data_IF_402663068681
#
_entry.id   IF_402663068681
#
_cell.length_a   1.000
_cell.length_b   1.000
_cell.length_c   1.000
_cell.angle_alpha   90.00
_cell.angle_beta   90.00
_cell.angle_gamma   90.00
#
_symmetry.space_group_name_H-M   'P 1'
#
loop_
_entity.id
_entity.type
_entity.pdbx_description
1 polymer ?
#
# COMPACT_ATOMS: atom_id res chain seq x y z
N UNK A 1 68.82 -33.35 52.18
CA UNK A 1 67.54 -33.31 51.17
C UNK A 1 68.37 -31.51 50.22
N UNK A 2 68.39 -31.57 49.69
CA UNK A 2 69.05 -30.34 48.88
C UNK A 2 67.86 -29.66 47.88
N UNK A 3 67.01 -28.51 48.07
CA UNK A 3 65.89 -28.01 47.23
C UNK A 3 66.73 -26.95 46.11
N UNK A 4 66.85 -27.68 44.84
CA UNK A 4 67.56 -26.74 43.70
C UNK A 4 66.50 -25.22 43.77
N UNK A 5 67.62 -23.95 43.49
CA UNK A 5 66.81 -22.38 43.10
C UNK A 5 66.52 -22.61 41.64
N UNK A 6 65.35 -22.00 41.38
CA UNK A 6 65.65 -21.49 40.22
C UNK A 6 65.38 -19.73 39.86
N UNK A 7 66.47 -19.50 39.09
CA UNK A 7 66.27 -18.49 38.74
C UNK A 7 65.15 -17.36 38.01
N UNK A 8 65.15 -16.19 38.71
CA UNK A 8 64.14 -14.73 38.48
C UNK A 8 64.62 -14.42 36.58
N UNK A 9 63.55 -14.38 36.01
CA UNK A 9 63.46 -13.89 34.87
C UNK A 9 62.70 -12.49 35.21
N UNK A 10 63.20 -11.38 34.70
CA UNK A 10 62.84 -9.95 34.48
C UNK A 10 61.22 -9.97 33.65
N UNK A 11 60.65 -9.20 34.29
CA UNK A 11 59.12 -9.04 33.48
C UNK A 11 59.22 -8.02 32.35
N UNK A 12 59.05 -8.33 31.29
CA UNK A 12 59.22 -7.58 30.21
C UNK A 12 57.86 -6.58 30.42
N UNK A 13 57.33 -5.33 30.70
CA UNK A 13 56.57 -4.66 30.10
C UNK A 13 56.26 -4.93 28.46
N UNK A 14 55.30 -5.31 28.18
CA UNK A 14 55.06 -4.83 26.45
C UNK A 14 53.40 -4.09 26.75
N UNK A 15 53.94 -2.46 26.37
CA UNK A 15 52.80 -1.83 25.99
C UNK A 15 51.82 -2.26 24.98
N UNK A 16 50.61 -2.71 25.31
CA UNK A 16 49.96 -3.37 24.03
C UNK A 16 49.37 -1.50 23.52
N UNK A 17 49.34 -0.91 22.66
CA UNK A 17 48.81 -0.23 21.84
C UNK A 17 47.82 -0.76 21.01
N UNK A 18 46.35 -0.24 21.62
CA UNK A 18 45.46 -0.47 21.14
C UNK A 18 44.91 0.49 20.31
N UNK A 19 44.91 -0.27 18.83
CA UNK A 19 44.15 0.44 17.95
C UNK A 19 43.00 0.40 18.04
N UNK A 20 42.25 0.90 18.54
CA UNK A 20 40.85 1.33 18.50
C UNK A 20 40.41 1.27 16.65
N UNK A 21 39.19 0.37 16.03
CA UNK A 21 39.37 1.00 14.82
C UNK A 21 37.84 1.54 14.95
N UNK A 22 38.29 2.80 14.13
CA UNK A 22 37.75 3.88 14.13
C UNK A 22 36.45 3.50 13.27
N UNK A 23 35.18 3.07 13.69
CA UNK A 23 34.08 3.07 13.13
C UNK A 23 33.84 4.29 12.91
N UNK A 24 33.80 4.26 11.31
CA UNK A 24 33.24 5.43 10.36
C UNK A 24 31.65 5.44 10.21
N UNK A 25 31.21 6.02 11.77
CA UNK A 25 29.59 6.01 11.18
C UNK A 25 29.25 6.96 9.99
N UNK A 26 28.97 6.36 8.76
CA UNK A 26 28.56 6.78 8.02
C UNK A 26 27.48 7.34 8.36
N UNK A 27 27.66 8.59 8.75
CA UNK A 27 26.74 9.92 8.73
C UNK A 27 25.77 10.21 7.04
N UNK A 28 24.35 9.28 6.72
CA UNK A 28 24.08 9.03 5.64
C UNK A 28 23.47 10.92 6.15
N UNK A 29 24.32 11.44 5.35
CA UNK A 29 23.84 13.42 5.52
C UNK A 29 21.92 13.48 4.76
N UNK A 30 21.61 13.34 5.87
CA UNK A 30 20.30 14.21 5.95
C UNK A 30 20.30 15.38 4.33
N UNK A 31 19.62 15.16 3.21
CA UNK A 31 19.74 15.80 2.15
C UNK A 31 19.34 17.14 3.10
N UNK A 32 19.59 18.73 2.80
CA UNK A 32 19.38 19.67 3.21
C UNK A 32 18.31 20.18 1.71
N UNK A 33 17.23 19.97 2.08
CA UNK A 33 16.21 20.08 0.78
C UNK A 33 14.79 20.03 1.29
N UNK A 34 13.63 20.66 0.61
CA UNK A 34 12.32 21.45 0.97
C UNK A 34 12.11 19.78 0.97
N UNK A 35 10.70 19.31 1.97
CA UNK A 35 10.26 17.67 1.59
C UNK A 35 8.94 17.60 2.24
N UNK A 36 8.10 18.84 2.30
CA UNK A 36 6.96 18.64 3.48
C UNK A 36 6.98 17.72 4.27
N UNK A 37 5.93 16.54 3.75
CA UNK A 37 5.21 15.20 4.40
C UNK A 37 6.23 15.06 4.10
N UNK A 38 7.18 14.62 3.36
CA UNK A 38 8.03 13.24 3.17
C UNK A 38 8.89 12.50 4.18
N UNK A 39 9.24 11.56 4.26
CA UNK A 39 10.39 11.18 4.88
C UNK A 39 11.72 12.00 4.83
N UNK A 40 12.26 11.75 5.86
CA UNK A 40 14.05 12.77 5.90
C UNK A 40 14.81 11.87 4.56
N UNK A 41 14.50 10.84 3.93
CA UNK A 41 15.14 10.47 2.75
C UNK A 41 14.69 11.37 1.26
N UNK A 42 13.81 12.03 1.10
CA UNK A 42 13.47 12.48 0.07
C UNK A 42 13.43 13.81 -0.04
N UNK A 43 13.46 14.65 -1.23
CA UNK A 43 12.76 16.38 -1.45
C UNK A 43 11.56 16.06 -1.70
N UNK A 44 11.04 17.44 -1.93
CA UNK A 44 10.54 17.76 -2.95
C UNK A 44 10.53 19.11 -2.73
N UNK A 45 11.42 19.56 -3.87
CA UNK A 45 11.56 20.86 -4.45
C UNK A 45 10.60 21.83 -4.91
N UNK A 46 9.63 20.87 -5.59
CA UNK A 46 8.60 21.50 -6.61
C UNK A 46 6.96 21.81 -5.93
N UNK A 47 7.20 20.94 -4.63
CA UNK A 47 5.70 20.86 -4.02
C UNK A 47 4.40 20.83 -4.65
N UNK A 48 4.91 19.12 -5.19
CA UNK A 48 3.85 18.42 -5.71
C UNK A 48 3.30 17.15 -4.91
N UNK A 49 3.96 17.04 -3.70
CA UNK A 49 4.21 16.10 -2.37
C UNK A 49 4.25 14.77 -2.92
N UNK A 50 5.21 14.84 -4.04
CA UNK A 50 5.92 13.09 -4.40
C UNK A 50 7.54 13.59 -4.48
N UNK A 51 8.27 12.93 -3.92
CA UNK A 51 9.38 12.99 -3.97
C UNK A 51 10.25 12.87 -5.18
N UNK A 52 11.22 13.92 -5.49
CA UNK A 52 11.79 14.18 -6.51
C UNK A 52 12.92 13.08 -6.89
N UNK A 53 13.57 12.94 -8.03
CA UNK A 53 14.37 11.79 -8.49
C UNK A 53 15.74 12.62 -8.16
N UNK A 54 16.30 11.90 -7.53
CA UNK A 54 17.79 12.31 -7.21
C UNK A 54 18.71 12.89 -7.59
N UNK A 55 19.16 13.93 -7.57
CA UNK A 55 19.86 15.20 -8.26
C UNK A 55 21.32 14.33 -8.88
N UNK A 56 21.72 13.31 -7.83
CA UNK A 56 22.63 12.23 -8.40
C UNK A 56 22.53 11.20 -9.32
N UNK A 57 23.05 11.14 -10.58
CA UNK A 57 22.67 10.34 -11.49
C UNK A 57 22.98 9.07 -11.06
N UNK A 58 24.40 8.85 -10.52
CA UNK A 58 24.73 7.53 -10.00
C UNK A 58 23.68 7.30 -9.00
N UNK A 59 22.99 7.56 -8.04
CA UNK A 59 21.71 6.94 -7.57
C UNK A 59 20.57 6.63 -7.65
N UNK A 60 20.82 6.70 -9.25
CA UNK A 60 19.38 6.48 -10.35
C UNK A 60 19.98 5.06 -10.35
N UNK A 61 18.34 3.84 -10.16
CA UNK A 61 18.22 2.74 -10.40
C UNK A 61 17.94 2.24 -11.57
N UNK A 62 18.54 1.22 -12.28
CA UNK A 62 18.49 1.11 -13.59
C UNK A 62 19.02 -0.85 -13.62
N UNK A 63 18.15 -1.48 -12.85
CA UNK A 63 17.42 -2.79 -12.66
C UNK A 63 17.66 -3.93 -14.28
N UNK A 64 18.19 -4.97 -13.99
CA UNK A 64 17.72 -5.43 -15.31
C UNK A 64 16.52 -6.36 -15.23
N UNK A 65 16.47 -6.70 -13.96
CA UNK A 65 14.86 -7.46 -13.34
C UNK A 65 14.02 -6.35 -12.78
N UNK A 66 12.97 -6.39 -13.34
CA UNK A 66 12.13 -5.17 -12.43
C UNK A 66 11.01 -5.92 -11.73
N UNK A 67 10.68 -5.98 -10.95
CA UNK A 67 10.01 -6.29 -9.64
C UNK A 67 8.02 -5.84 -9.28
N UNK A 68 7.20 -6.11 -9.77
CA UNK A 68 5.76 -5.19 -10.21
C UNK A 68 5.07 -6.25 -8.86
N UNK A 69 4.46 -5.31 -7.88
CA UNK A 69 3.23 -6.17 -6.79
C UNK A 69 1.96 -5.24 -6.91
N UNK A 70 0.71 -5.70 -6.64
CA UNK A 70 -0.24 -5.49 -6.59
C UNK A 70 -1.01 -5.62 -4.82
N UNK A 71 -1.62 -4.77 -4.67
CA UNK A 71 -2.01 -4.15 -3.12
C UNK A 71 -2.92 -5.55 -2.58
N UNK A 72 -2.53 -6.27 -1.44
CA UNK A 72 -3.25 -7.23 -0.96
C UNK A 72 -4.42 -6.90 -0.49
N UNK A 73 -5.30 -6.35 -1.33
CA UNK A 73 -6.67 -5.92 -0.86
C UNK A 73 -7.52 -7.31 -0.34
N UNK A 74 -7.19 -8.50 -1.04
CA UNK A 74 -8.00 -9.86 -1.25
C UNK A 74 -7.22 -10.81 -1.12
N UNK A 75 -6.93 -12.04 -1.05
CA UNK A 75 -5.67 -13.28 -0.75
C UNK A 75 -4.98 -12.79 -2.02
N UNK A 76 -3.44 -12.27 -1.89
CA UNK A 76 -2.75 -11.99 -2.88
C UNK A 76 -2.56 -13.26 -3.71
N UNK A 77 -2.28 -14.60 -3.66
CA UNK A 77 -2.14 -15.56 -4.65
C UNK A 77 -3.30 -15.99 -5.61
N UNK A 78 -4.45 -15.15 -5.65
CA UNK A 78 -4.87 -14.86 -6.86
C UNK A 78 -4.49 -14.32 -7.60
N UNK A 79 -3.90 -12.66 -7.66
CA UNK A 79 -3.22 -11.92 -8.43
C UNK A 79 -2.20 -12.46 -9.60
N UNK A 80 -1.54 -13.40 -9.17
CA UNK A 80 -0.10 -13.95 -10.14
C UNK A 80 -0.29 -14.26 -11.13
N UNK A 81 -1.59 -14.56 -11.52
CA UNK A 81 -2.54 -15.50 -12.95
C UNK A 81 -2.83 -13.93 -14.08
N UNK A 82 -3.41 -13.49 -12.70
CA UNK A 82 -4.61 -12.45 -13.40
C UNK A 82 -3.25 -11.35 -13.94
N UNK A 83 -1.66 -10.73 -13.10
CA UNK A 83 -1.70 -10.25 -13.44
C UNK A 83 -0.30 -10.20 -14.53
N UNK A 84 -0.47 -11.48 -14.95
CA UNK A 84 0.23 -12.16 -15.75
C UNK A 84 0.07 -11.34 -17.20
N UNK A 85 -0.73 -11.13 -18.12
CA UNK A 85 -0.49 -10.86 -19.01
C UNK A 85 -0.21 -9.21 -19.23
N UNK A 86 -0.32 -8.29 -18.46
CA UNK A 86 0.10 -6.87 -17.83
C UNK A 86 1.52 -6.89 -17.72
N UNK A 87 2.00 -8.42 -16.96
CA UNK A 87 3.64 -8.32 -16.38
C UNK A 87 4.30 -8.69 -17.38
N UNK A 88 3.95 -9.48 -19.15
CA UNK A 88 4.86 -9.76 -20.31
C UNK A 88 4.90 -8.63 -20.90
N UNK A 89 3.10 -7.66 -21.38
CA UNK A 89 3.40 -6.42 -21.89
C UNK A 89 4.54 -5.32 -21.36
N UNK A 90 4.51 -5.50 -19.91
CA UNK A 90 5.74 -4.69 -19.47
C UNK A 90 6.84 -5.08 -19.26
N UNK A 91 7.04 -6.48 -19.03
CA UNK A 91 8.28 -6.98 -19.96
C UNK A 91 8.92 -6.28 -21.49
N UNK A 92 8.07 -6.96 -22.84
CA UNK A 92 7.98 -6.55 -24.00
C UNK A 92 8.45 -4.90 -24.00
N UNK A 93 7.46 -3.61 -23.81
CA UNK A 93 7.89 -2.60 -23.95
C UNK A 93 8.91 -2.03 -23.45
N UNK A 94 9.42 -2.29 -21.72
CA UNK A 94 10.56 -2.32 -21.00
C UNK A 94 12.14 -2.48 -21.80
N UNK A 95 11.95 -4.36 -22.15
CA UNK A 95 13.07 -4.93 -22.29
C UNK A 95 13.78 -4.98 -21.04
N UNK A 96 12.97 -5.32 -20.46
CA UNK A 96 13.28 -5.98 -18.62
C UNK A 96 12.67 -7.36 -18.22
N UNK A 97 13.24 -8.14 -17.55
CA UNK A 97 12.93 -9.36 -17.02
C UNK A 97 11.70 -8.29 -15.72
N UNK A 98 10.66 -8.88 -16.05
CA UNK A 98 9.23 -8.46 -15.24
C UNK A 98 8.69 -10.00 -14.40
N UNK A 99 8.75 -9.05 -12.76
CA UNK A 99 8.60 -10.41 -11.84
C UNK A 99 7.19 -9.91 -11.23
N UNK A 100 6.03 -10.49 -11.08
CA UNK A 100 5.38 -10.44 -10.26
C UNK A 100 5.47 -10.79 -8.89
N UNK A 101 5.05 -9.88 -7.82
CA UNK A 101 5.58 -10.13 -6.25
C UNK A 101 4.51 -10.71 -5.70
N UNK A 102 4.16 -11.30 -5.34
CA UNK A 102 2.97 -11.53 -4.11
C UNK A 102 3.36 -10.67 -2.65
N UNK A 103 2.42 -10.01 -2.02
CA UNK A 103 3.01 -9.10 -0.75
C UNK A 103 1.69 -9.56 0.29
N UNK A 104 1.87 -9.36 1.43
CA UNK A 104 1.21 -9.90 2.19
C UNK A 104 0.17 -8.75 3.08
N UNK A 105 0.82 -7.91 2.57
CA UNK A 105 0.24 -6.43 3.48
C UNK A 105 0.39 -5.70 3.31
N UNK A 106 -0.06 -4.22 3.33
CA UNK A 106 0.65 -2.98 2.80
C UNK A 106 1.83 -2.58 3.32
N UNK A 107 2.05 -2.80 4.68
CA UNK A 107 3.19 -2.39 5.07
C UNK A 107 4.28 -3.26 4.64
N UNK A 108 4.36 -4.52 3.89
CA UNK A 108 5.42 -5.06 3.84
C UNK A 108 5.55 -4.44 2.03
N UNK A 109 4.87 -4.03 1.57
CA UNK A 109 4.60 -3.34 0.30
C UNK A 109 5.34 -2.10 0.16
N UNK A 110 5.02 -1.21 1.29
CA UNK A 110 5.55 0.11 1.29
C UNK A 110 7.10 -0.25 1.65
N UNK A 111 7.74 -0.95 2.69
CA UNK A 111 9.03 -1.47 2.96
C UNK A 111 10.13 -2.05 1.97
N UNK A 112 9.14 -2.90 0.66
CA UNK A 112 9.65 -3.48 -0.13
C UNK A 112 10.51 -2.42 -0.98
N UNK A 113 9.58 -1.26 -1.39
CA UNK A 113 9.56 -0.40 -2.10
C UNK A 113 10.96 0.80 -1.56
N UNK A 114 10.20 1.24 -0.08
CA UNK A 114 11.42 2.02 0.51
C UNK A 114 12.98 1.17 0.39
N UNK A 115 12.98 -0.34 0.50
CA UNK A 115 14.22 -0.78 0.54
C UNK A 115 14.86 -1.14 -0.82
N UNK A 116 14.43 -1.02 -1.85
CA UNK A 116 14.42 -0.85 -3.24
C UNK A 116 13.86 -2.05 -3.55
N UNK A 117 13.76 -3.03 -3.07
CA UNK A 117 13.36 -4.43 -3.62
C UNK A 117 11.77 -4.53 -4.13
N UNK A 118 11.06 -3.34 -4.23
CA UNK A 118 10.14 -3.09 -5.51
C UNK A 118 10.21 -2.18 -6.22
N UNK A 119 9.66 -1.96 -7.55
CA UNK A 119 10.22 -0.83 -8.37
C UNK A 119 8.90 -0.30 -8.79
N UNK A 120 7.78 -1.14 -9.47
CA UNK A 120 6.56 -0.47 -9.49
C UNK A 120 5.10 -1.32 -9.03
N UNK A 121 4.35 -0.76 -8.13
CA UNK A 121 3.79 -1.29 -7.73
C UNK A 121 2.18 -0.18 -7.43
N UNK A 122 1.24 -1.08 -7.34
CA UNK A 122 -0.39 -0.80 -6.76
C UNK A 122 -0.62 -0.59 -5.98
N UNK A 123 -0.48 0.36 -5.16
CA UNK A 123 -1.19 0.39 -3.81
C UNK A 123 -2.22 0.89 -3.79
N UNK A 124 -3.21 0.51 -2.69
CA UNK A 124 -4.49 0.87 -2.34
C UNK A 124 -4.83 2.14 -2.27
N UNK A 125 -5.75 2.51 -2.02
CA UNK A 125 -5.98 4.26 -1.89
C UNK A 125 -5.45 4.73 -0.37
N UNK A 126 -5.81 4.03 0.75
CA UNK A 126 -5.50 4.50 1.64
C UNK A 126 -4.31 4.45 1.85
N UNK A 127 -3.18 3.17 1.47
CA UNK A 127 -1.49 2.96 1.73
C UNK A 127 -1.25 3.86 0.46
N UNK A 128 -1.47 4.49 -0.38
CA UNK A 128 -0.75 5.28 -1.22
C UNK A 128 0.03 6.24 -0.39
N UNK A 129 -0.84 7.42 0.45
CA UNK A 129 -0.32 8.30 1.07
C UNK A 129 1.17 7.46 1.90
N UNK A 130 1.10 6.69 2.16
CA UNK A 130 2.21 6.11 2.97
C UNK A 130 3.42 5.60 2.52
N UNK A 131 3.19 5.11 0.76
CA UNK A 131 4.01 5.10 0.49
C UNK A 131 4.93 5.86 -0.11
N UNK A 132 3.88 6.87 -0.96
CA UNK A 132 4.30 8.43 -0.96
C UNK A 132 5.31 8.76 -0.03
N UNK A 133 5.20 9.24 1.18
CA UNK A 133 6.18 9.79 2.05
C UNK A 133 6.86 8.68 2.93
N UNK A 134 7.06 7.56 2.90
CA UNK A 134 7.78 6.65 3.29
C UNK A 134 8.74 5.48 2.61
N UNK A 135 8.71 5.85 1.19
CA UNK A 135 8.84 4.56 0.20
C UNK A 135 9.51 5.57 -1.09
N UNK A 136 8.70 6.89 -1.01
CA UNK A 136 9.48 7.55 -2.04
C UNK A 136 8.60 7.15 -3.71
N UNK A 137 7.17 6.26 -3.49
CA UNK A 137 6.76 6.12 -4.63
C UNK A 137 6.01 7.49 -5.17
N UNK A 138 6.09 7.08 -6.48
CA UNK A 138 5.74 7.98 -7.46
C UNK A 138 4.49 7.74 -8.22
N UNK A 139 2.98 8.55 -7.32
CA UNK A 139 2.00 7.64 -7.75
C UNK A 139 1.57 8.18 -9.61
N UNK A 140 1.50 7.66 -10.76
CA UNK A 140 1.17 8.30 -11.82
C UNK A 140 0.10 8.03 -12.83
N UNK A 141 -0.25 6.81 -12.40
CA UNK A 141 -1.60 6.10 -12.90
C UNK A 141 -2.49 5.50 -12.10
N UNK A 142 -4.12 5.06 -12.41
CA UNK A 142 -4.62 4.41 -12.07
C UNK A 142 -5.66 4.05 -13.53
N UNK A 143 -6.48 2.41 -12.75
CA UNK A 143 -7.62 1.96 -13.51
C UNK A 143 -8.98 3.05 -13.83
N UNK A 144 -9.23 2.88 -14.90
CA UNK A 144 -10.88 3.65 -15.17
C UNK A 144 -10.95 2.70 -16.50
N UNK A 145 -12.82 3.33 -16.90
CA UNK A 145 -13.03 3.74 -18.12
C UNK A 145 -12.50 4.18 -19.22
N UNK A 146 -12.97 3.94 -20.59
CA UNK A 146 -12.54 4.85 -22.06
C UNK A 146 -13.25 6.36 -21.53
N UNK A 147 -14.00 6.61 -20.77
CA UNK A 147 -14.62 7.92 -20.85
C UNK A 147 -13.86 8.85 -19.79
N UNK A 148 -13.05 7.71 -19.00
CA UNK A 148 -12.75 8.79 -18.16
C UNK A 148 -12.93 8.11 -16.29
N UNK A 149 -13.97 8.02 -16.19
CA UNK A 149 -14.41 7.29 -14.95
C UNK A 149 -13.53 6.45 -14.22
N UNK A 150 -13.56 6.50 -12.75
CA UNK A 150 -12.56 5.43 -11.77
C UNK A 150 -13.02 5.92 -10.66
N UNK A 151 -13.32 5.10 -9.89
CA UNK A 151 -12.94 5.16 -8.36
C UNK A 151 -14.35 3.83 -7.63
N UNK A 152 -14.08 4.00 -6.70
CA UNK A 152 -15.16 2.96 -5.98
C UNK A 152 -15.90 3.92 -4.84
N UNK A 153 -16.82 2.94 -3.72
CA UNK A 153 -17.17 3.37 -2.77
C UNK A 153 -17.08 2.64 -1.80
N UNK A 154 -16.64 2.83 -0.36
CA UNK A 154 -17.21 2.49 0.92
C UNK A 154 -19.01 1.51 0.81
N UNK A 155 -18.71 0.58 1.05
CA UNK A 155 -19.96 -0.14 1.46
C UNK A 155 -20.50 -0.78 2.47
N UNK A 156 -21.22 -0.68 3.58
CA UNK A 156 -21.02 -1.13 4.68
C UNK A 156 -22.69 -2.17 4.76
N UNK A 157 -21.97 -3.45 4.76
CA UNK A 157 -22.71 -4.78 4.57
C UNK A 157 -22.67 -5.33 6.33
N UNK A 158 -24.31 -6.03 5.79
CA UNK A 158 -24.42 -6.74 7.74
C UNK A 158 -25.66 -8.17 6.74
N UNK A 159 -25.91 -8.96 7.68
CA UNK A 159 -26.23 -10.13 6.93
C UNK A 159 -27.91 -9.98 6.74
N UNK A 160 -28.39 -10.30 5.83
CA UNK A 160 -30.05 -10.33 5.26
C UNK A 160 -30.66 -10.76 6.31
N UNK A 161 -30.85 -11.51 7.61
CA UNK A 161 -31.27 -11.94 8.35
C UNK A 161 -31.12 -11.03 9.99
N UNK A 162 -30.19 -10.91 9.72
CA UNK A 162 -29.61 -9.78 10.97
C UNK A 162 -30.73 -8.62 11.47
N UNK A 163 -31.10 -8.65 12.85
CA UNK A 163 -31.57 -6.96 13.20
C UNK A 163 -30.96 -5.90 12.70
N UNK A 164 -30.08 -5.88 11.91
CA UNK A 164 -29.60 -4.39 11.73
C UNK A 164 -29.58 -4.43 10.13
N UNK A 165 -30.54 -3.00 9.97
CA UNK A 165 -31.49 -2.09 9.06
C UNK A 165 -30.71 -0.63 8.76
N UNK A 166 -30.13 -0.30 9.44
CA UNK A 166 -29.51 0.78 9.54
C UNK A 166 -28.11 1.13 10.54
N UNK A 167 -27.67 2.62 9.82
CA UNK A 167 -26.13 2.69 11.04
C UNK A 167 -26.27 2.56 12.26
N UNK A 168 -27.94 3.07 12.49
CA UNK A 168 -27.60 3.10 14.05
C UNK A 168 -27.95 2.08 15.14
N UNK A 169 -28.01 0.98 13.95
CA UNK A 169 -28.02 -0.64 14.81
C UNK A 169 -27.14 -1.12 15.01
N UNK A 170 -25.88 -0.43 14.40
CA UNK A 170 -24.73 -1.21 14.92
C UNK A 170 -24.10 -0.86 16.18
N UNK A 171 -24.65 -0.05 17.15
CA UNK A 171 -24.91 0.30 18.25
C UNK A 171 -24.47 -0.67 19.11
N UNK A 172 -23.36 -1.64 19.46
CA UNK A 172 -23.05 -2.62 20.61
C UNK A 172 -22.68 -3.52 19.79
N UNK A 173 -22.40 -3.80 18.20
CA UNK A 173 -22.01 -4.65 17.92
C UNK A 173 -20.91 -5.11 17.00
N UNK A 174 -20.26 -6.17 16.19
CA UNK A 174 -19.07 -6.33 16.44
C UNK A 174 -18.53 -6.25 14.65
N UNK A 175 -17.98 -4.99 14.33
CA UNK A 175 -18.33 -4.58 13.11
C UNK A 175 -16.78 -5.26 12.76
N UNK A 176 -16.71 -5.84 11.24
CA UNK A 176 -15.24 -6.09 10.74
C UNK A 176 -14.25 -5.08 9.73
N UNK A 177 -13.58 -4.09 10.27
CA UNK A 177 -12.77 -3.30 9.65
C UNK A 177 -11.99 -4.27 9.08
N UNK A 178 -11.01 -3.93 7.72
CA UNK A 178 -9.90 -4.41 7.18
C UNK A 178 -8.52 -4.57 8.01
N UNK A 179 -7.71 -3.39 7.60
CA UNK A 179 -7.19 -3.08 8.17
C UNK A 179 -6.54 -1.62 8.48
N UNK A 180 -5.81 -0.82 9.32
CA UNK A 180 -5.18 -0.47 10.37
C UNK A 180 -5.39 1.30 8.96
N UNK A 181 -4.57 0.77 7.92
CA UNK A 181 -4.07 1.99 6.58
C UNK A 181 -5.33 1.77 5.77
N UNK A 182 -6.45 0.81 5.97
CA UNK A 182 -7.47 1.28 4.53
C UNK A 182 -8.27 1.71 4.53
N UNK A 183 -8.51 2.58 3.33
CA UNK A 183 -9.78 3.75 3.05
C UNK A 183 -10.75 3.57 3.63
N UNK A 184 -11.51 2.60 2.78
CA UNK A 184 -13.08 1.95 2.62
C UNK A 184 -13.47 1.15 4.43
N UNK A 185 -12.53 0.67 4.43
CA UNK A 185 -12.49 -0.78 5.35
C UNK A 185 -11.79 -0.02 6.94
N UNK A 186 -11.30 1.19 6.77
CA UNK A 186 -10.75 1.48 8.43
C UNK A 186 -10.81 3.41 8.05
N UNK A 187 -10.47 3.69 7.58
CA UNK A 187 -10.02 5.41 7.71
C UNK A 187 -11.59 6.40 7.67
N UNK A 188 -11.65 5.67 6.88
CA UNK A 188 -13.25 6.28 6.24
C UNK A 188 -14.46 6.44 6.74
N UNK A 189 -14.23 4.86 7.15
CA UNK A 189 -15.40 5.03 8.26
C UNK A 189 -15.60 5.86 9.58
N UNK A 190 -14.57 5.30 10.11
CA UNK A 190 -13.98 6.63 11.13
C UNK A 190 -14.11 7.94 11.02
N UNK A 191 -14.18 8.70 10.05
CA UNK A 191 -13.78 9.75 9.13
C UNK A 191 -15.86 10.02 9.13
N UNK A 192 -16.01 9.64 8.57
CA UNK A 192 -17.61 9.47 8.14
C UNK A 192 -18.34 9.67 9.01
N UNK A 193 -18.54 8.36 9.48
CA UNK A 193 -19.41 8.01 10.32
C UNK A 193 -19.77 8.78 11.41
N UNK A 194 -19.02 9.29 12.32
CA UNK A 194 -19.47 10.21 13.57
C UNK A 194 -20.04 11.61 12.94
N UNK A 195 -19.99 11.96 11.67
CA UNK A 195 -21.10 13.23 11.10
C UNK A 195 -22.45 12.50 10.87
N UNK A 196 -22.65 10.89 10.81
CA UNK A 196 -23.68 10.35 11.04
C UNK A 196 -24.51 9.38 12.03
N UNK A 197 -23.87 10.29 13.36
CA UNK A 197 -24.06 9.91 14.57
C UNK A 197 -23.44 8.64 14.99
N UNK A 198 -22.82 7.66 14.25
CA UNK A 198 -21.81 6.46 14.90
C UNK A 198 -20.19 6.47 14.53
N UNK A 199 -19.90 6.68 16.04
CA UNK A 199 -18.57 6.60 16.32
C UNK A 199 -17.76 5.28 16.42
N UNK A 200 -16.94 4.32 15.63
CA UNK A 200 -16.20 3.40 15.62
C UNK A 200 -15.63 3.32 17.33
N UNK A 201 -15.45 2.48 17.79
CA UNK A 201 -14.67 2.30 19.22
C UNK A 201 -15.61 2.81 20.01
N UNK A 202 -16.60 3.67 19.72
CA UNK A 202 -17.16 3.94 20.78
C UNK A 202 -18.62 3.56 21.01
N UNK A 203 -19.44 4.23 19.57
CA UNK A 203 -20.85 3.04 19.38
C UNK A 203 -20.59 1.77 19.55
N UNK A 204 -19.33 0.59 18.66
CA UNK A 204 -19.87 -0.31 17.87
C UNK A 204 -17.99 -1.29 18.19
N UNK A 205 -17.88 -2.24 18.23
CA UNK A 205 -16.51 -2.95 18.40
C UNK A 205 -15.40 -2.89 17.06
N UNK A 206 -14.88 -2.69 16.71
CA UNK A 206 -14.01 -2.52 15.88
C UNK A 206 -12.68 -4.16 16.15
N UNK A 207 -13.23 -5.02 15.15
CA UNK A 207 -12.25 -6.12 15.04
C UNK A 207 -11.64 -6.03 13.77
N UNK A 208 -10.44 -6.45 13.42
CA UNK A 208 -9.63 -6.40 11.78
C UNK A 208 -9.86 -7.48 11.64
N UNK A 209 -9.84 -8.23 10.03
CA UNK A 209 -10.41 -9.03 9.49
C UNK A 209 -9.21 -9.90 8.58
N UNK A 210 -8.32 -8.26 8.20
CA UNK A 210 -7.34 -8.70 7.71
C UNK A 210 -7.46 -8.12 5.96
N UNK A 211 -8.24 -8.26 5.41
CA UNK A 211 -8.92 -8.10 4.00
C UNK A 211 -10.45 -7.92 3.66
N UNK A 212 -10.69 -7.40 2.69
CA UNK A 212 -12.42 -7.04 2.62
C UNK A 212 -13.16 -8.08 2.21
N UNK A 213 -11.83 -9.09 1.42
CA UNK A 213 -13.11 -10.63 1.10
C UNK A 213 -13.04 -11.18 2.77
N UNK A 214 -12.11 -11.55 3.65
CA UNK A 214 -12.44 -11.73 4.78
C UNK A 214 -13.67 -11.16 5.58
N UNK A 215 -13.50 -9.42 5.61
CA UNK A 215 -14.67 -9.33 6.31
C UNK A 215 -16.33 -9.74 5.90
N UNK A 216 -16.04 -9.58 4.37
CA UNK A 216 -17.62 -10.14 3.54
C UNK A 216 -18.01 -11.46 4.01
N UNK A 217 -16.98 -12.08 3.70
CA UNK A 217 -17.38 -13.64 4.19
C UNK A 217 -17.55 -13.78 5.44
N UNK A 218 -16.81 -13.22 6.66
CA UNK A 218 -17.32 -12.77 7.83
C UNK A 218 -18.54 -12.60 8.04
N UNK A 219 -19.37 -11.34 7.33
CA UNK A 219 -20.57 -11.60 7.66
C UNK A 219 -21.32 -12.41 6.95
N UNK A 220 -20.80 -13.10 6.04
CA UNK A 220 -22.12 -14.11 4.91
C UNK A 220 -21.86 -15.33 6.28
N UNK A 221 -21.01 -15.41 7.44
CA UNK A 221 -20.79 -16.15 7.87
C UNK A 221 -21.12 -16.04 9.28
N UNK A 222 -21.99 -14.84 9.56
CA UNK A 222 -22.24 -14.64 10.59
C UNK A 222 -21.49 -14.03 11.93
N UNK A 223 -19.78 -14.49 11.60
CA UNK A 223 -18.60 -14.42 12.49
C UNK A 223 -18.26 -12.82 12.91
N UNK A 224 -18.89 -11.81 12.17
CA UNK A 224 -19.01 -10.33 12.50
C UNK A 224 -20.83 -10.07 12.21
N UNK A 225 -21.21 -8.75 12.72
CA UNK A 225 -22.23 -8.00 12.64
C UNK A 225 -22.57 -7.54 11.49
N UNK A 226 -21.28 -6.39 10.80
CA UNK A 226 -21.25 -5.73 10.00
C UNK A 226 -19.85 -5.65 9.21
N UNK A 227 -19.53 -5.29 8.40
CA UNK A 227 -18.25 -4.89 7.82
C UNK A 227 -18.04 -3.74 6.36
N UNK A 228 -17.29 -2.83 6.76
CA UNK A 228 -17.33 -1.49 5.85
C UNK A 228 -16.09 -2.46 4.16
N UNK A 229 -16.59 -2.26 3.66
CA UNK A 229 -15.88 -2.93 2.32
C UNK A 229 -15.77 -1.84 1.28
N UNK A 230 -14.93 -2.00 0.43
CA UNK A 230 -14.97 -1.79 -0.95
C UNK A 230 -15.84 -2.05 -2.04
N UNK A 231 -16.95 -1.29 -2.95
CA UNK A 231 -17.30 -1.84 -3.44
C UNK A 231 -16.84 -2.79 -4.55
N UNK A 232 -16.09 -2.41 -5.61
CA UNK A 232 -15.20 -3.18 -6.12
C UNK A 232 -14.71 -4.51 -5.81
N UNK A 233 -14.11 -4.49 -4.55
CA UNK A 233 -14.10 -6.20 -4.14
C UNK A 233 -15.23 -6.68 -3.55
N UNK A 234 -16.55 -6.58 -3.57
CA UNK A 234 -17.53 -6.95 -3.17
C UNK A 234 -17.86 -7.10 -4.73
N UNK A 235 -17.99 -6.20 -5.87
CA UNK A 235 -18.27 -7.02 -7.13
C UNK A 235 -17.52 -8.12 -7.45
N UNK A 236 -16.67 -8.29 -7.66
CA UNK A 236 -15.54 -8.90 -7.92
C UNK A 236 -15.71 -10.50 -7.26
N UNK A 237 -16.06 -10.09 -6.13
CA UNK A 237 -16.10 -11.52 -5.23
C UNK A 237 -17.42 -12.46 -5.72
N UNK A 238 -18.75 -11.73 -5.63
CA UNK A 238 -19.79 -11.30 -6.67
C UNK A 238 -19.83 -12.13 -7.68
N UNK A 239 -19.33 -11.73 -8.79
CA UNK A 239 -18.74 -12.49 -9.82
C UNK A 239 -18.10 -14.06 -9.77
N UNK A 240 -17.69 -14.21 -8.69
CA UNK A 240 -16.85 -15.39 -8.73
C UNK A 240 -17.51 -16.48 -7.74
N UNK A 241 -18.88 -15.73 -7.37
CA UNK A 241 -19.89 -16.96 -6.75
C UNK A 241 -19.03 -17.23 -5.19
N UNK A 242 -18.09 -16.29 -4.59
CA UNK A 242 -17.91 -16.34 -3.43
C UNK A 242 -18.96 -15.73 -2.20
N UNK A 243 -19.88 -15.28 -2.69
CA UNK A 243 -20.86 -15.50 -1.41
C UNK A 243 -22.31 -15.16 -2.32
N UNK A 244 -23.57 -15.33 -1.98
CA UNK A 244 -24.79 -14.98 -2.41
C UNK A 244 -25.11 -13.42 -2.42
N UNK A 245 -25.10 -12.28 -2.94
CA UNK A 245 -26.20 -11.14 -2.61
C UNK A 245 -26.87 -11.34 -2.07
N UNK A 246 -28.06 -12.33 -2.11
CA UNK A 246 -29.42 -12.21 -1.20
C UNK A 246 -28.86 -12.27 -0.02
N UNK A 247 -27.90 -13.04 0.32
CA UNK A 247 -27.77 -13.23 1.81
C UNK A 247 -26.69 -11.85 2.65
N UNK A 248 -26.55 -10.87 2.08
CA UNK A 248 -26.47 -9.29 2.57
C UNK A 248 -26.88 -8.19 2.30
N UNK A 249 -27.09 -7.34 3.36
CA UNK A 249 -27.94 -5.88 3.22
C UNK A 249 -26.56 -4.76 2.93
N UNK A 250 -27.06 -4.02 1.87
CA UNK A 250 -25.93 -2.86 2.19
C UNK A 250 -27.10 -1.65 2.72
N UNK A 251 -26.94 -1.50 3.56
CA UNK A 251 -26.98 -0.11 4.99
C UNK A 251 -26.10 0.81 4.91
N UNK A 252 -25.16 1.10 4.21
CA UNK A 252 -25.00 2.11 4.18
C UNK A 252 -23.89 2.56 2.39
N UNK A 253 -23.93 3.49 1.89
CA UNK A 253 -22.81 3.51 0.63
C UNK A 253 -22.05 4.98 0.90
N UNK A 254 -20.89 5.43 0.50
CA UNK A 254 -20.01 6.55 0.47
C UNK A 254 -19.94 7.58 -0.78
N UNK A 255 -19.84 8.63 -0.85
CA UNK A 255 -19.49 9.03 -2.00
C UNK A 255 -17.99 8.10 -2.73
N UNK A 256 -17.42 8.71 -3.93
CA UNK A 256 -16.36 7.63 -4.23
C UNK A 256 -15.07 8.34 -3.95
N UNK A 257 -13.91 7.77 -3.87
CA UNK A 257 -13.07 7.44 -3.89
C UNK A 257 -11.95 7.26 -5.37
N UNK A 258 -10.70 7.93 -5.40
CA UNK A 258 -10.09 7.36 -6.40
C UNK A 258 -9.80 5.53 -5.77
N UNK A 259 -9.39 4.68 -6.75
CA UNK A 259 -9.12 3.35 -6.33
C UNK A 259 -7.99 3.29 -6.59
N UNK A 260 -6.99 2.03 -6.44
CA UNK A 260 -5.68 1.94 -7.05
C UNK A 260 -4.69 2.97 -7.33
N UNK A 261 -3.35 3.12 -6.85
CA UNK A 261 -3.12 4.36 -7.05
C UNK A 261 -1.87 3.36 -8.03
N UNK A 262 -1.21 3.26 -9.53
CA UNK A 262 0.43 2.92 -9.67
C UNK A 262 0.99 3.87 -9.78
N UNK A 263 2.33 3.00 -9.24
CA UNK A 263 3.32 3.84 -8.87
C UNK A 263 4.89 2.89 -9.08
N UNK A 264 5.98 3.90 -9.70
CA UNK A 264 7.30 3.81 -9.44
C UNK A 264 8.29 4.42 -8.34
N UNK A 265 9.27 3.82 -8.03
CA UNK A 265 9.94 4.31 -7.20
C UNK A 265 10.46 5.31 -7.72
N UNK A 266 10.86 6.93 -6.89
CA UNK A 266 11.84 8.16 -7.04
C UNK A 266 12.59 7.81 -8.02
N UNK A 267 13.66 7.19 -7.74
CA UNK A 267 14.89 6.67 -8.18
C UNK A 267 15.36 5.97 -9.49
N UNK A 268 14.28 5.46 -10.14
CA UNK A 268 14.29 4.76 -11.71
C UNK A 268 15.04 5.54 -12.55
N UNK A 269 15.90 5.27 -13.31
CA UNK A 269 16.30 6.06 -14.25
C UNK A 269 15.47 6.32 -15.44
N UNK A 270 15.25 7.80 -15.88
CA UNK A 270 14.32 8.31 -16.82
C UNK A 270 14.06 7.42 -17.62
N UNK A 271 14.96 7.21 -18.40
CA UNK A 271 14.53 6.01 -19.59
C UNK A 271 13.19 4.98 -19.59
N UNK A 272 13.74 4.21 -18.33
CA UNK A 272 13.09 3.14 -17.92
C UNK A 272 11.73 3.99 -17.10
N UNK A 273 11.69 4.90 -16.77
CA UNK A 273 10.26 5.79 -16.36
C UNK A 273 9.50 5.59 -17.36
N UNK A 274 9.80 6.48 -18.34
CA UNK A 274 9.11 6.90 -19.56
C UNK A 274 8.54 5.72 -20.20
N UNK A 275 9.57 4.77 -20.67
CA UNK A 275 8.75 2.95 -20.71
C UNK A 275 7.96 2.40 -19.91
N UNK A 276 7.70 2.71 -18.49
CA UNK A 276 6.68 1.52 -17.89
C UNK A 276 5.61 3.01 -17.99
N UNK A 277 5.74 4.17 -18.26
CA UNK A 277 4.73 5.01 -18.33
C UNK A 277 4.10 4.44 -19.86
N UNK A 278 4.89 4.16 -20.46
CA UNK A 278 4.21 3.60 -22.10
C UNK A 278 3.52 2.48 -21.62
N UNK A 279 4.26 1.51 -21.01
CA UNK A 279 3.87 0.48 -20.99
C UNK A 279 2.06 0.55 -20.23
N UNK A 280 1.74 1.14 -19.44
CA UNK A 280 0.96 1.58 -19.05
C UNK A 280 -0.12 2.05 -19.57
N UNK A 281 0.43 2.99 -20.44
CA UNK A 281 -1.07 3.36 -21.16
C UNK A 281 -1.03 3.21 -22.03
N UNK A 282 -0.58 1.85 -22.83
CA UNK A 282 -0.24 1.25 -24.00
C UNK A 282 -1.56 -0.34 -23.73
N UNK A 283 -1.48 -0.65 -22.72
CA UNK A 283 -1.62 -2.00 -22.40
C UNK A 283 -3.43 -1.98 -22.76
N UNK A 284 -3.67 -3.02 -23.74
CA UNK A 284 -5.41 -3.39 -24.00
C UNK A 284 -5.82 -4.48 -23.03
N UNK A 285 -6.94 -4.06 -22.74
CA UNK A 285 -7.27 -5.17 -21.36
C UNK A 285 -8.29 -6.14 -21.97
N UNK A 286 -8.95 -5.28 -23.27
CA UNK A 286 -9.79 -6.25 -23.75
C UNK A 286 -8.82 -7.67 -24.19
N UNK A 287 -10.17 -8.86 -23.93
CA UNK A 287 -9.72 -10.39 -23.85
C UNK A 287 -8.68 -10.75 -22.81
N UNK A 288 -8.06 -9.67 -21.85
CA UNK A 288 -7.48 -10.52 -21.04
C UNK A 288 -8.12 -10.60 -19.46
N UNK A 289 -7.15 -11.86 -18.79
CA UNK A 289 -7.63 -12.35 -17.23
C UNK A 289 -7.70 -11.15 -16.65
N UNK A 290 -7.14 -9.94 -16.75
CA UNK A 290 -6.90 -8.36 -15.93
C UNK A 290 -8.25 -8.04 -16.61
N UNK A 291 -8.55 -8.02 -17.59
CA UNK A 291 -9.49 -7.14 -18.15
C UNK A 291 -11.20 -8.08 -17.69
N UNK A 292 -11.09 -8.82 -17.72
CA UNK A 292 -11.71 -10.12 -16.88
C UNK A 292 -12.32 -10.04 -15.76
N UNK A 293 -11.41 -9.65 -14.80
CA UNK A 293 -11.06 -9.10 -13.34
C UNK A 293 -11.42 -7.77 -12.86
N UNK A 294 -11.26 -7.09 -13.53
CA UNK A 294 -11.31 -5.67 -13.34
C UNK A 294 -12.20 -5.38 -14.15
N UNK A 295 -13.85 -5.71 -13.86
CA UNK A 295 -15.16 -5.46 -15.05
C UNK A 295 -14.95 -3.73 -14.93
N UNK A 296 -15.62 -3.65 -16.13
CA UNK A 296 -15.86 -1.96 -16.24
C UNK A 296 -14.30 -1.03 -16.43
N UNK A 297 -13.22 -1.76 -16.19
CA UNK A 297 -11.95 -1.32 -16.19
C UNK A 297 -11.78 -1.44 -17.60
N UNK A 298 -10.76 0.27 -18.73
CA UNK A 298 -10.29 -0.24 -20.43
C UNK A 298 -9.22 -0.04 -20.61
N UNK A 299 -8.67 1.47 -19.73
CA UNK A 299 -7.19 1.60 -19.53
C UNK A 299 -7.11 1.95 -18.36
N UNK A 300 -5.29 1.89 -18.08
CA UNK A 300 -4.82 3.10 -17.29
C UNK A 300 -4.79 4.68 -17.50
N UNK A 301 -5.09 5.36 -16.66
CA UNK A 301 -5.40 6.62 -16.43
C UNK A 301 -4.19 7.38 -15.79
N UNK A 302 -4.26 8.72 -16.50
CA UNK A 302 -2.69 9.41 -15.90
C UNK A 302 -3.40 10.57 -14.96
N UNK A 303 -3.05 10.49 -13.60
CA UNK A 303 -3.27 10.87 -12.10
C UNK A 303 -2.04 12.12 -11.92
N UNK A 304 -2.58 12.81 -11.31
CA UNK A 304 -2.09 13.77 -10.33
C UNK A 304 -1.89 13.90 -9.03
N UNK A 305 -1.15 13.55 -7.80
CA UNK A 305 -1.59 12.83 -6.99
C UNK A 305 -2.55 14.12 -5.71
N UNK A 306 -1.70 15.48 -5.97
CA UNK A 306 -2.17 16.58 -5.20
C UNK A 306 -3.47 16.74 -5.31
N UNK A 307 -3.99 16.49 -6.22
CA UNK A 307 -5.38 16.70 -6.84
C UNK A 307 -5.91 15.20 -6.57
N UNK A 308 -5.91 14.23 -7.31
CA UNK A 308 -6.63 12.73 -6.67
C UNK A 308 -6.86 12.32 -5.87
N UNK A 309 -5.72 12.95 -4.63
CA UNK A 309 -5.47 11.78 -3.21
C UNK A 309 -6.22 12.92 -2.24
N UNK A 310 -6.41 13.93 -2.49
CA UNK A 310 -7.31 15.43 -1.29
C UNK A 310 -7.82 14.61 -0.65
N UNK A 311 -9.04 13.91 -1.46
CA UNK A 311 -9.83 13.67 0.00
C UNK A 311 -9.63 12.31 1.00
N UNK A 312 -8.33 11.68 0.28
CA UNK A 312 -7.86 10.67 1.33
C UNK A 312 -6.73 11.57 2.01
N UNK A 313 -6.21 12.61 2.00
CA UNK A 313 -5.42 13.04 2.90
C UNK A 313 -6.12 13.65 4.07
N UNK A 314 -7.78 14.10 3.42
CA UNK A 314 -8.31 14.86 4.37
C UNK A 314 -8.97 14.25 5.72
N UNK A 315 -9.29 12.70 4.66
CA UNK A 315 -9.56 11.35 5.80
C UNK A 315 -8.46 10.81 6.38
N UNK A 316 -7.32 10.93 5.88
CA UNK A 316 -6.35 10.65 7.07
C UNK A 316 -5.83 11.79 7.88
N UNK A 317 -5.97 12.85 7.44
CA UNK A 317 -6.15 14.19 8.40
C UNK A 317 -6.95 14.08 9.39
N UNK A 318 -8.45 13.74 9.67
CA UNK A 318 -9.12 13.37 10.43
C UNK A 318 -9.12 12.64 11.31
N UNK A 319 -8.51 11.54 11.12
CA UNK A 319 -8.02 10.15 12.15
C UNK A 319 -6.56 10.52 12.37
N UNK A 320 -5.93 11.90 12.79
CA UNK A 320 -4.86 12.01 13.14
C UNK A 320 -3.64 11.38 12.41
N UNK A 321 -3.66 10.69 11.44
CA UNK A 321 -2.85 9.86 10.94
C UNK A 321 -1.45 10.58 10.21
N UNK A 322 -0.33 10.17 10.59
CA UNK A 322 1.00 10.40 10.71
C UNK A 322 1.40 9.22 9.80
N UNK A 323 1.97 9.40 8.78
CA UNK A 323 2.90 9.01 7.57
C UNK A 323 4.61 8.51 8.58
N UNK A 324 4.45 7.63 9.22
CA UNK A 324 5.34 6.87 9.98
C UNK A 324 5.37 5.33 10.04
N UNK A 325 6.63 4.85 9.89
CA UNK A 325 6.67 2.95 10.08
C UNK A 325 5.36 2.71 10.98
N UNK A 326 5.48 3.23 11.92
CA UNK A 326 4.69 2.79 13.30
C UNK A 326 2.86 2.54 12.95
N UNK A 327 2.51 3.54 11.97
CA UNK A 327 1.07 3.87 11.25
C UNK A 327 0.69 2.59 10.62
N UNK A 328 2.02 2.26 9.71
CA UNK A 328 1.51 1.60 9.07
C UNK A 328 1.22 0.31 9.00
N UNK A 329 1.68 -0.31 10.48
CA UNK A 329 1.35 -1.71 11.25
C UNK A 329 -0.07 -1.36 11.79
#
# INVERSE_FOLDING_TARGET
MKTPSWPKRPLALLTAVSLLPMALLASHAQADCERGALDALYCDENGDMVADRPADESSWANPSTLIFAYTPVEDPAIYSDIWQPFVDHLSEVTGRDVRFFAVQSNAAQVEAMRSGRLHIAGFSTGPTPFAVNLAGAVPFALMGSDDGQFGYTLQMFTHVDSDIESLEDLKGKRVAHTSPTSNSGNLAPRALLPELGITPDEDYEVVYSGSHDQSMLGVVARDYDAAPVASEVVERMAARGLYDEEDVRLIYESDRFPTTSYNYAHNLHPDLVEKIEEAFFTFDFVGTELGEEFEGVEKFIPINYQEHWQVIRTIQAANDVRYTRENLE
#
